data_IF_518689128176
#
_entry.id   IF_518689128176
#
_cell.length_a   1.000
_cell.length_b   1.000
_cell.length_c   1.000
_cell.angle_alpha   90.00
_cell.angle_beta   90.00
_cell.angle_gamma   90.00
#
_symmetry.space_group_name_H-M   'P 1'
#
loop_
_entity.id
_entity.type
_entity.pdbx_description
1 polymer ?
#
# COMPACT_ATOMS: atom_id res chain seq x y z
N UNK A 1 -16.92 22.72 5.42
CA UNK A 1 -16.12 21.94 5.72
C UNK A 1 -15.67 20.64 5.41
N UNK A 2 -16.62 20.13 5.03
CA UNK A 2 -16.57 18.46 4.32
C UNK A 2 -16.84 18.20 2.87
N UNK A 3 -17.20 19.02 2.02
CA UNK A 3 -16.67 19.29 0.84
C UNK A 3 -15.58 19.04 0.62
N UNK A 4 -14.93 19.39 0.94
CA UNK A 4 -12.90 19.68 0.77
C UNK A 4 -12.52 18.47 1.07
N UNK A 5 -13.38 17.71 2.18
CA UNK A 5 -12.72 16.19 2.35
C UNK A 5 -12.61 15.34 1.11
N UNK A 6 -14.16 15.41 0.71
CA UNK A 6 -14.55 14.21 -0.55
C UNK A 6 -13.49 14.60 -1.57
N UNK A 7 -13.54 15.68 -1.74
CA UNK A 7 -12.42 16.04 -3.06
C UNK A 7 -10.97 15.48 -3.03
N UNK A 8 -10.73 15.77 -1.49
CA UNK A 8 -9.21 14.84 -1.07
C UNK A 8 -9.80 13.49 -1.30
N UNK A 9 -10.27 13.24 -0.69
CA UNK A 9 -10.29 11.85 -1.15
C UNK A 9 -10.82 10.80 -2.08
N UNK A 10 -10.79 11.46 -3.26
CA UNK A 10 -11.91 11.71 -4.24
C UNK A 10 -10.28 11.60 -5.36
N UNK A 11 -9.66 12.53 -5.05
CA UNK A 11 -8.54 12.87 -6.29
C UNK A 11 -7.18 11.49 -5.67
N UNK A 12 -7.06 11.46 -4.26
CA UNK A 12 -5.92 10.20 -3.91
C UNK A 12 -6.24 9.06 -4.46
N UNK A 13 -7.57 8.38 -4.36
CA UNK A 13 -8.51 7.01 -5.05
C UNK A 13 -7.98 6.97 -6.70
N UNK A 14 -8.31 8.19 -6.99
CA UNK A 14 -8.66 8.25 -8.36
C UNK A 14 -7.67 7.47 -9.36
N UNK A 15 -6.42 7.94 -8.95
CA UNK A 15 -5.20 7.44 -9.51
C UNK A 15 -5.04 5.79 -9.36
N UNK A 16 -5.13 5.23 -8.10
CA UNK A 16 -5.19 3.88 -8.10
C UNK A 16 -6.54 3.05 -8.65
N UNK A 17 -7.59 3.79 -9.07
CA UNK A 17 -8.25 3.27 -9.69
C UNK A 17 -8.26 3.12 -11.29
N UNK A 18 -7.65 4.22 -11.73
CA UNK A 18 -7.18 4.54 -12.89
C UNK A 18 -6.29 3.58 -13.50
N UNK A 19 -4.73 3.25 -12.80
CA UNK A 19 -4.08 1.93 -12.95
C UNK A 19 -4.68 0.76 -12.95
N UNK A 20 -5.30 0.25 -12.16
CA UNK A 20 -6.14 -0.63 -11.98
C UNK A 20 -7.34 -0.85 -13.21
N UNK A 21 -7.27 -0.09 -13.50
CA UNK A 21 -8.81 0.02 -14.88
C UNK A 21 -7.89 -0.52 -15.81
N UNK A 22 -6.28 0.74 -16.50
CA UNK A 22 -5.72 -0.03 -17.56
C UNK A 22 -4.96 -1.23 -17.38
N UNK A 23 -4.60 -1.74 -16.29
CA UNK A 23 -4.06 -2.96 -16.03
C UNK A 23 -4.87 -4.07 -16.98
N UNK A 24 -6.46 -3.93 -16.10
CA UNK A 24 -7.44 -4.72 -16.95
C UNK A 24 -7.65 -4.60 -18.37
N UNK A 25 -7.57 -3.54 -19.28
CA UNK A 25 -7.84 -3.23 -20.13
C UNK A 25 -6.56 -4.09 -21.28
N UNK A 26 -5.33 -3.91 -20.32
CA UNK A 26 -4.37 -4.24 -21.05
C UNK A 26 -4.17 -6.23 -21.12
N UNK A 27 -4.58 -6.11 -19.54
CA UNK A 27 -4.83 -7.99 -19.89
C UNK A 27 -6.09 -8.49 -20.86
N UNK A 28 -7.19 -8.11 -20.57
CA UNK A 28 -8.51 -8.21 -22.17
C UNK A 28 -7.89 -8.40 -23.63
N UNK A 29 -6.94 -7.63 -23.36
CA UNK A 29 -6.15 -6.99 -24.65
C UNK A 29 -5.27 -8.14 -25.23
N UNK A 30 -4.72 -9.06 -24.16
CA UNK A 30 -3.77 -9.96 -24.38
C UNK A 30 -2.17 -9.04 -24.85
N UNK A 31 -2.00 -8.06 -24.51
CA UNK A 31 -0.68 -6.89 -24.62
C UNK A 31 -0.10 -7.59 -23.79
N UNK A 32 0.20 -8.76 -22.64
CA UNK A 32 0.76 -9.23 -21.95
C UNK A 32 0.48 -11.23 -22.51
N UNK A 33 1.62 -11.79 -22.66
CA UNK A 33 1.00 -13.54 -22.14
C UNK A 33 1.31 -13.83 -21.05
N UNK A 34 0.77 -14.30 -19.92
CA UNK A 34 0.32 -14.87 -18.64
C UNK A 34 2.30 -14.95 -18.14
N UNK A 35 2.94 -15.84 -18.91
CA UNK A 35 4.22 -15.49 -18.50
C UNK A 35 5.23 -14.24 -18.65
N UNK A 36 4.51 -13.56 -19.47
CA UNK A 36 4.90 -12.29 -19.20
C UNK A 36 4.90 -11.06 -18.30
N UNK A 37 3.61 -11.25 -17.73
CA UNK A 37 2.83 -10.54 -16.95
C UNK A 37 3.59 -10.80 -15.47
N UNK A 38 3.73 -12.11 -15.40
CA UNK A 38 4.46 -13.01 -14.59
C UNK A 38 5.81 -12.23 -14.18
N UNK A 39 6.93 -12.17 -15.40
CA UNK A 39 7.92 -11.56 -15.27
C UNK A 39 8.15 -9.78 -14.95
N UNK A 40 6.99 -9.40 -15.35
CA UNK A 40 6.88 -8.07 -14.77
C UNK A 40 6.62 -7.53 -13.60
N UNK A 41 5.38 -8.86 -12.92
CA UNK A 41 5.25 -8.70 -11.80
C UNK A 41 6.90 -9.04 -10.94
N UNK A 42 7.64 -10.01 -11.35
CA UNK A 42 8.91 -10.30 -10.56
C UNK A 42 9.77 -8.98 -10.28
N UNK A 43 9.76 -8.20 -11.39
CA UNK A 43 10.73 -7.12 -11.98
C UNK A 43 10.08 -6.18 -10.91
N UNK A 44 8.87 -5.86 -10.94
CA UNK A 44 8.50 -4.85 -10.08
C UNK A 44 8.78 -5.50 -8.25
N UNK A 45 8.42 -6.50 -7.96
CA UNK A 45 8.28 -6.96 -6.69
C UNK A 45 9.52 -7.35 -5.79
N UNK A 46 10.72 -7.64 -6.78
CA UNK A 46 12.53 -7.77 -6.81
C UNK A 46 12.89 -6.70 -6.93
N UNK A 47 12.97 -5.42 -7.88
CA UNK A 47 13.53 -4.46 -7.99
C UNK A 47 12.82 -3.35 -7.56
N UNK A 48 11.90 -2.82 -9.11
CA UNK A 48 11.28 -1.32 -8.85
C UNK A 48 10.82 -1.04 -7.13
N UNK A 49 10.29 -1.96 -6.43
CA UNK A 49 10.06 -2.11 -5.10
C UNK A 49 10.96 -1.87 -3.98
N UNK A 50 11.63 -2.27 -4.38
CA UNK A 50 13.10 -1.63 -3.24
C UNK A 50 13.37 -0.49 -3.25
N UNK A 51 13.21 -0.22 -4.88
CA UNK A 51 14.30 0.52 -5.34
C UNK A 51 13.46 2.31 -4.91
N UNK A 52 12.10 1.27 -5.18
CA UNK A 52 11.18 3.03 -4.88
C UNK A 52 11.63 3.39 -3.16
N UNK A 53 11.44 2.49 -2.58
CA UNK A 53 11.37 2.43 -1.29
C UNK A 53 13.03 3.23 -0.63
N UNK A 54 13.98 2.37 -1.41
CA UNK A 54 15.38 2.91 -1.20
C UNK A 54 15.65 4.71 -1.40
N UNK A 55 14.85 4.93 -2.83
CA UNK A 55 14.65 5.88 -2.79
C UNK A 55 13.98 7.45 -2.36
N UNK A 56 12.87 6.93 -1.47
CA UNK A 56 12.22 7.73 -0.57
C UNK A 56 12.96 7.92 0.85
N UNK A 57 13.50 6.87 0.93
CA UNK A 57 14.72 7.04 2.22
C UNK A 57 15.73 7.97 2.40
N UNK A 58 16.30 8.07 0.70
CA UNK A 58 17.59 9.15 0.71
C UNK A 58 16.74 10.42 0.41
N UNK A 59 15.90 10.64 -0.14
CA UNK A 59 15.37 11.74 -0.03
C UNK A 59 15.00 12.44 1.65
N UNK A 60 14.41 11.42 2.07
CA UNK A 60 13.71 11.51 3.70
C UNK A 60 14.97 12.92 4.41
N UNK A 61 14.68 13.46 4.80
CA UNK A 61 15.90 14.56 5.80
C UNK A 61 15.69 14.07 7.28
N UNK A 62 17.18 13.39 7.27
CA UNK A 62 17.14 13.16 9.04
C UNK A 62 16.58 13.86 10.14
N UNK A 63 16.56 15.09 10.06
CA UNK A 63 15.74 15.07 11.69
C UNK A 63 14.03 15.51 11.51
N UNK A 64 13.54 14.79 9.97
CA UNK A 64 11.72 14.43 10.39
C UNK A 64 12.21 13.19 10.79
N UNK A 65 12.89 12.41 10.43
CA UNK A 65 12.72 10.78 10.96
C UNK A 65 12.96 11.16 12.76
N UNK A 66 13.85 11.56 12.80
CA UNK A 66 14.48 12.09 14.48
C UNK A 66 13.08 12.39 14.66
N UNK A 67 12.09 12.96 14.56
CA UNK A 67 10.90 13.91 15.29
C UNK A 67 9.49 12.86 15.24
N UNK A 68 9.62 12.10 14.01
CA UNK A 68 8.35 11.00 13.89
C UNK A 68 8.08 9.71 14.81
N UNK A 69 9.09 10.00 16.01
CA UNK A 69 9.16 9.00 17.24
C UNK A 69 7.86 8.60 17.34
N UNK A 70 6.76 9.22 17.89
CA UNK A 70 5.48 8.83 17.99
C UNK A 70 4.77 8.30 16.90
N UNK A 71 4.86 8.81 15.84
CA UNK A 71 4.65 8.09 14.53
C UNK A 71 4.73 6.80 14.09
N UNK A 72 6.00 6.56 13.94
CA UNK A 72 6.67 4.90 14.03
C UNK A 72 5.77 4.09 15.04
N UNK A 73 5.65 4.49 16.27
CA UNK A 73 5.05 3.55 17.16
C UNK A 73 3.25 2.97 16.62
N UNK A 74 2.87 4.59 16.30
CA UNK A 74 1.32 4.17 16.24
C UNK A 74 0.96 3.30 14.93
N UNK A 75 2.26 3.43 13.66
CA UNK A 75 2.41 2.70 12.66
C UNK A 75 2.96 0.84 12.91
N UNK A 76 4.36 0.91 14.02
CA UNK A 76 4.10 -0.83 14.70
C UNK A 76 3.00 -1.14 15.44
N UNK A 77 2.48 -0.13 15.90
CA UNK A 77 1.07 -1.01 16.86
C UNK A 77 -0.16 -1.12 15.64
N UNK A 78 -0.32 -0.04 14.68
CA UNK A 78 -1.31 -0.42 13.72
C UNK A 78 -1.30 -1.74 13.08
N UNK A 79 0.42 -1.77 12.63
CA UNK A 79 0.92 -3.60 11.85
C UNK A 79 0.28 -4.60 12.64
N UNK A 80 0.70 -4.79 13.91
CA UNK A 80 0.17 -5.30 15.06
C UNK A 80 -0.96 -5.76 15.20
N UNK A 81 -1.62 -4.52 15.57
CA UNK A 81 -3.34 -4.89 15.65
C UNK A 81 -4.09 -5.12 14.14
N UNK A 82 -3.74 -4.48 13.00
CA UNK A 82 -3.87 -4.75 11.79
C UNK A 82 -4.02 -6.81 11.76
N UNK A 83 -2.54 -7.41 12.33
CA UNK A 83 -2.56 -8.60 11.86
C UNK A 83 -3.28 -9.76 13.12
N UNK A 84 -3.16 -9.12 14.64
CA UNK A 84 -3.42 -9.63 15.28
C UNK A 84 -5.08 -10.03 15.92
N UNK A 85 -5.89 -8.73 15.52
CA UNK A 85 -7.17 -8.87 15.23
C UNK A 85 -7.90 -9.90 14.43
N UNK A 86 -7.51 -9.69 13.42
CA UNK A 86 -8.07 -10.85 12.28
C UNK A 86 -7.99 -12.12 12.27
N UNK A 87 -6.54 -12.48 13.03
CA UNK A 87 -6.22 -14.06 13.56
C UNK A 87 -6.68 -14.29 14.70
N UNK A 88 -7.24 -13.41 15.89
CA UNK A 88 -8.00 -13.74 17.01
C UNK A 88 -9.39 -14.03 16.72
N UNK A 89 -9.86 -13.57 15.56
CA UNK A 89 -11.12 -13.44 15.06
C UNK A 89 -11.43 -14.82 14.45
N UNK A 90 -10.58 -15.21 13.50
CA UNK A 90 -10.49 -16.55 12.89
C UNK A 90 -10.44 -17.54 13.37
N UNK A 91 -9.49 -17.57 14.50
CA UNK A 91 -9.01 -18.63 15.63
C UNK A 91 -10.38 -18.85 16.57
N UNK A 92 -10.86 -17.85 17.54
CA UNK A 92 -11.91 -17.91 18.62
C UNK A 92 -13.00 -17.80 18.00
N UNK A 93 -13.56 -16.70 17.16
CA UNK A 93 -14.83 -16.99 16.72
C UNK A 93 -15.14 -17.75 15.70
N UNK A 94 -14.18 -18.27 14.92
CA UNK A 94 -14.40 -19.01 13.34
C UNK A 94 -13.61 -20.41 13.78
N UNK A 95 -12.98 -20.87 14.52
CA UNK A 95 -12.38 -21.65 15.11
C UNK A 95 -11.70 -22.59 13.95
N UNK A 96 -10.59 -21.69 13.15
CA UNK A 96 -10.11 -22.30 12.15
C UNK A 96 -8.87 -22.23 12.56
N UNK A 97 -7.92 -23.68 11.67
CA UNK A 97 -6.85 -24.00 11.50
C UNK A 97 -5.98 -22.65 11.75
N UNK A 98 -5.18 -23.13 12.88
CA UNK A 98 -3.94 -21.53 13.02
C UNK A 98 -3.22 -21.34 11.46
N UNK A 99 -3.38 -21.76 10.38
CA UNK A 99 -2.08 -21.60 9.84
C UNK A 99 -3.09 -21.22 8.38
N UNK A 100 -4.53 -21.19 8.59
CA UNK A 100 -5.32 -20.38 7.71
C UNK A 100 -5.77 -19.20 8.08
N UNK A 101 -5.96 -19.03 9.71
CA UNK A 101 -6.28 -18.10 10.34
C UNK A 101 -5.09 -17.17 9.87
N UNK A 102 -3.69 -17.46 10.48
CA UNK A 102 -2.38 -16.66 10.03
C UNK A 102 -2.69 -16.02 8.52
N UNK A 103 -2.85 -16.90 7.61
CA UNK A 103 -2.97 -16.63 6.16
C UNK A 103 -3.76 -15.64 5.88
N UNK A 104 -4.98 -15.45 6.06
CA UNK A 104 -6.31 -14.72 6.33
C UNK A 104 -5.99 -13.38 6.96
N UNK A 105 -4.98 -13.38 8.21
CA UNK A 105 -4.51 -12.57 8.97
C UNK A 105 -3.23 -11.42 8.01
N UNK A 106 -2.37 -12.09 7.69
CA UNK A 106 -1.65 -11.98 6.63
C UNK A 106 -2.31 -11.19 5.07
N UNK A 107 -3.39 -11.48 4.89
CA UNK A 107 -4.25 -10.98 3.50
C UNK A 107 -5.10 -9.65 3.88
N UNK A 108 -4.58 -9.42 4.74
CA UNK A 108 -5.86 -8.37 5.61
C UNK A 108 -4.72 -7.44 6.03
N UNK A 109 -3.83 -7.45 7.38
CA UNK A 109 -2.61 -7.13 7.88
C UNK A 109 -1.87 -6.75 6.64
N UNK A 110 -1.55 -6.99 5.39
CA UNK A 110 -0.85 -6.90 4.53
C UNK A 110 -0.18 -5.33 4.18
N UNK A 111 1.18 -4.99 4.38
CA UNK A 111 1.29 -3.51 4.64
C UNK A 111 1.54 -3.29 2.59
N UNK A 112 -0.23 -3.29 1.96
CA UNK A 112 -0.40 -2.21 0.91
C UNK A 112 0.68 -0.90 0.92
N UNK A 113 0.46 -0.28 2.06
CA UNK A 113 0.93 1.44 2.09
C UNK A 113 2.09 2.30 1.29
N UNK A 114 3.39 1.30 1.02
CA UNK A 114 4.09 1.83 0.49
C UNK A 114 3.68 1.25 -0.65
N UNK A 115 3.15 0.97 -1.42
CA UNK A 115 2.29 0.43 -2.65
C UNK A 115 1.84 1.43 -3.40
N UNK A 116 0.64 1.19 -2.22
CA UNK A 116 -0.80 2.69 -2.53
C UNK A 116 -0.33 3.98 -1.74
N UNK A 117 0.22 4.55 -1.17
CA UNK A 117 0.77 5.36 -0.43
C UNK A 117 1.67 6.15 -1.21
N UNK A 118 2.52 5.82 -2.03
CA UNK A 118 3.54 6.61 -2.46
C UNK A 118 2.20 7.43 -3.72
N UNK A 119 1.60 6.95 -4.82
CA UNK A 119 0.59 7.27 -5.76
C UNK A 119 -0.44 7.91 -4.71
N UNK A 120 -1.15 7.69 -3.77
CA UNK A 120 -1.61 8.60 -3.10
C UNK A 120 -0.99 10.20 -2.38
N UNK A 121 -0.09 9.72 -2.15
CA UNK A 121 1.11 11.05 -1.13
C UNK A 121 1.27 11.73 -2.29
N UNK A 122 1.55 11.53 -3.67
CA UNK A 122 2.20 12.14 -4.54
C UNK A 122 1.04 13.31 -4.67
N UNK A 123 -0.03 12.94 -5.52
CA UNK A 123 -1.73 13.74 -5.32
C UNK A 123 -1.51 14.71 -4.03
N UNK A 124 -0.66 14.36 -2.95
CA UNK A 124 -1.36 15.51 -2.01
C UNK A 124 0.04 16.41 -1.90
N UNK A 125 1.23 15.82 -2.33
CA UNK A 125 2.28 16.73 -2.70
C UNK A 125 2.48 17.49 -3.67
N UNK A 126 1.90 16.89 -4.76
CA UNK A 126 1.83 18.03 -5.94
C UNK A 126 1.30 19.23 -6.03
N UNK A 127 0.67 19.67 -5.39
CA UNK A 127 0.11 21.28 -5.43
C UNK A 127 1.57 22.04 -4.06
N UNK A 128 2.03 21.50 -3.78
CA UNK A 128 3.19 22.12 -2.56
C UNK A 128 4.44 21.95 -3.40
N UNK A 129 4.69 21.95 -4.55
CA UNK A 129 5.96 21.89 -5.00
C UNK A 129 5.53 22.97 -6.16
N UNK A 130 4.92 23.87 -5.83
CA UNK A 130 4.92 24.87 -7.41
C UNK A 130 4.44 26.22 -6.22
N UNK A 131 5.63 26.62 -4.98
CA UNK A 131 5.86 27.60 -4.58
C UNK A 131 7.43 27.47 -4.12
#
# INVERSE_FOLDING_TARGET
>A
MTQNNILLISGAILPVIITVIIGYISGKRKDFNWQQAGDINKIVMLYALPLSIFSNMVMTPRHIVMSMGPVAVAIILALILSFVIPLLVARYLFRRDLALSTLQALAIGSPAVPFIGTSVLAFYLAPSARR
#
